data_IF_611456976481
#
_entry.id   IF_611456976481
#
_cell.length_a   1.000
_cell.length_b   1.000
_cell.length_c   1.000
_cell.angle_alpha   90.00
_cell.angle_beta   90.00
_cell.angle_gamma   90.00
#
_symmetry.space_group_name_H-M   'P 1'
#
loop_
_entity.id
_entity.type
_entity.pdbx_description
1 polymer ?
#
# COMPACT_ATOMS: atom_id res chain seq x y z
N UNK A 1 19.83 -14.76 5.22
CA UNK A 1 18.49 -14.70 5.75
C UNK A 1 17.50 -13.70 5.16
N UNK A 2 17.99 -12.58 5.02
CA UNK A 2 17.11 -11.29 4.37
C UNK A 2 17.30 -11.43 2.58
N UNK A 3 18.67 -11.93 2.34
CA UNK A 3 18.51 -12.56 0.96
C UNK A 3 17.69 -13.86 0.47
N UNK A 4 17.34 -14.46 1.28
CA UNK A 4 16.63 -16.10 0.72
C UNK A 4 15.09 -15.09 0.42
N UNK A 5 15.15 -14.55 2.03
CA UNK A 5 13.56 -13.78 2.11
C UNK A 5 13.37 -13.07 0.64
N UNK A 6 14.38 -11.97 0.18
CA UNK A 6 14.17 -11.40 -1.11
C UNK A 6 14.25 -11.79 -2.33
N UNK A 7 14.53 -13.26 -2.85
CA UNK A 7 14.64 -14.25 -3.41
C UNK A 7 13.07 -15.30 -2.98
N UNK A 8 12.47 -15.29 -2.68
CA UNK A 8 12.01 -15.69 -2.53
C UNK A 8 10.18 -15.25 -2.30
N UNK A 9 10.67 -14.25 -2.53
CA UNK A 9 9.16 -13.25 -2.12
C UNK A 9 8.99 -11.78 -3.20
N UNK A 10 8.32 -11.50 -4.17
CA UNK A 10 8.11 -11.03 -5.30
C UNK A 10 8.68 -9.63 -4.25
N UNK A 11 8.81 -8.24 -5.35
CA UNK A 11 9.26 -7.30 -4.92
C UNK A 11 7.84 -6.64 -5.21
N UNK A 12 7.74 -5.87 -3.71
CA UNK A 12 6.09 -4.95 -3.48
C UNK A 12 6.80 -3.59 -3.73
N UNK A 13 6.36 -3.00 -4.45
CA UNK A 13 6.29 -1.62 -4.34
C UNK A 13 5.42 -0.80 -3.85
N UNK A 14 5.59 0.03 -2.87
CA UNK A 14 4.17 0.75 -2.31
C UNK A 14 4.93 2.63 -1.98
N UNK A 15 5.86 2.99 -2.50
CA UNK A 15 6.26 4.05 -2.27
C UNK A 15 5.26 5.23 -3.05
N UNK A 16 4.52 5.01 -3.65
CA UNK A 16 2.99 5.76 -3.97
C UNK A 16 1.92 5.41 -3.49
N UNK A 17 0.67 6.37 -3.50
CA UNK A 17 -0.41 5.52 -3.46
C UNK A 17 -1.34 5.03 -4.46
N UNK A 18 -0.85 5.09 -6.05
CA UNK A 18 -1.32 4.81 -6.95
C UNK A 18 -0.87 2.96 -6.97
N UNK A 19 0.49 2.97 -6.20
CA UNK A 19 1.27 1.39 -5.76
C UNK A 19 0.65 0.43 -4.84
N UNK A 20 0.25 1.44 -3.77
CA UNK A 20 -0.84 0.75 -2.93
C UNK A 20 -2.07 0.26 -3.28
N UNK A 21 -2.57 0.90 -4.21
CA UNK A 21 -3.91 0.60 -4.78
C UNK A 21 -4.40 -0.35 -5.38
N UNK A 22 -2.83 -0.70 -6.26
CA UNK A 22 -2.28 -1.58 -7.31
C UNK A 22 -2.53 -2.81 -6.50
N UNK A 23 -1.64 -3.16 -5.54
CA UNK A 23 -1.27 -3.83 -4.36
C UNK A 23 -3.50 -4.03 -3.91
N UNK A 24 -3.66 -3.53 -3.27
CA UNK A 24 -4.87 -3.46 -2.82
C UNK A 24 -6.11 -4.83 -3.94
N UNK A 25 -5.72 -4.38 -5.58
CA UNK A 25 -6.34 -4.85 -6.39
C UNK A 25 -5.75 -6.27 -6.57
N UNK A 26 -4.74 -6.30 -6.35
CA UNK A 26 -4.21 -7.52 -6.39
C UNK A 26 -4.41 -8.35 -5.51
N UNK A 27 -4.24 -7.90 -4.35
CA UNK A 27 -4.92 -8.62 -3.07
C UNK A 27 -6.34 -9.26 -2.88
N UNK A 28 -7.22 -8.25 -3.87
CA UNK A 28 -8.29 -8.70 -3.55
C UNK A 28 -8.79 -10.32 -4.98
N UNK A 29 -7.85 -9.45 -5.94
CA UNK A 29 -8.43 -10.55 -7.29
C UNK A 29 -7.93 -11.83 -6.46
N UNK A 30 -6.82 -12.20 -5.80
CA UNK A 30 -5.55 -13.48 -5.61
C UNK A 30 -6.81 -14.12 -4.07
N UNK A 31 -7.77 -13.00 -3.49
CA UNK A 31 -8.98 -13.76 -2.79
C UNK A 31 -10.48 -14.26 -2.83
N UNK A 32 -10.73 -13.52 -4.19
CA UNK A 32 -11.61 -13.92 -5.52
C UNK A 32 -11.53 -15.07 -5.93
N UNK A 33 -10.22 -15.53 -5.78
CA UNK A 33 -9.44 -16.98 -6.82
C UNK A 33 -9.47 -17.76 -5.83
N UNK A 34 -9.20 -17.88 -4.67
CA UNK A 34 -8.97 -18.51 -3.70
C UNK A 34 -7.47 -19.05 -3.37
N UNK A 35 -6.50 -17.94 -4.04
CA UNK A 35 -4.84 -17.86 -3.82
C UNK A 35 -4.69 -17.37 -2.53
N UNK A 36 -5.50 -16.94 -2.11
CA UNK A 36 -5.14 -16.05 -0.51
C UNK A 36 -6.14 -16.19 0.04
N UNK A 37 -6.10 -16.90 1.65
CA UNK A 37 -7.30 -17.34 2.33
C UNK A 37 -7.68 -15.64 2.92
N UNK A 38 -9.53 -15.72 3.18
CA UNK A 38 -10.39 -14.11 3.06
C UNK A 38 -9.41 -13.67 4.79
N UNK A 39 -8.84 -14.43 5.29
CA UNK A 39 -8.58 -14.09 6.87
C UNK A 39 -7.76 -12.85 6.38
N UNK A 40 -6.27 -13.98 5.99
CA UNK A 40 -5.14 -13.04 4.97
C UNK A 40 -5.24 -11.83 4.47
N UNK A 41 -6.51 -11.77 3.17
CA UNK A 41 -6.57 -10.88 2.57
C UNK A 41 -7.05 -9.63 3.10
N UNK A 42 -7.79 -9.83 4.00
CA UNK A 42 -8.68 -8.39 5.43
C UNK A 42 -7.35 -8.13 6.03
N UNK A 43 -6.74 -9.13 6.37
CA UNK A 43 -5.75 -8.46 7.53
C UNK A 43 -4.14 -7.67 6.39
N UNK A 44 -4.20 -7.84 5.06
CA UNK A 44 -3.16 -7.19 4.36
C UNK A 44 -3.81 -5.80 3.15
N UNK A 45 -5.70 -6.15 3.41
CA UNK A 45 -6.00 -5.05 2.78
C UNK A 45 -6.17 -4.06 4.20
N UNK A 46 -6.18 -4.20 5.72
CA UNK A 46 -6.10 -3.20 6.83
C UNK A 46 -4.47 -2.53 6.61
N UNK A 47 -3.73 -3.19 6.23
CA UNK A 47 -2.03 -2.65 6.40
C UNK A 47 -2.17 -1.69 4.98
N UNK A 48 -2.64 -2.15 3.83
CA UNK A 48 -2.77 -1.00 3.13
C UNK A 48 -3.24 0.37 2.99
N UNK A 49 -4.18 -0.22 3.31
CA UNK A 49 -5.51 1.29 3.95
C UNK A 49 -4.14 2.11 5.20
N UNK A 50 -3.72 1.62 5.57
CA UNK A 50 -3.21 2.72 6.96
C UNK A 50 -1.84 3.26 5.94
N UNK A 51 -1.28 2.35 5.13
CA UNK A 51 -0.05 2.97 4.04
C UNK A 51 -1.04 3.79 3.21
N UNK A 52 -1.78 3.62 2.47
CA UNK A 52 -2.33 4.71 1.54
C UNK A 52 -2.80 6.06 2.54
N UNK A 53 -3.33 6.06 3.51
CA UNK A 53 -3.59 7.38 4.30
C UNK A 53 -2.62 7.88 4.78
N UNK A 54 -1.55 7.18 5.26
CA UNK A 54 -0.27 7.90 5.52
C UNK A 54 0.11 8.66 3.87
N UNK A 55 0.08 8.22 2.88
CA UNK A 55 0.59 8.90 1.54
C UNK A 55 -0.50 9.83 1.43
N UNK A 56 -1.73 10.02 1.48
CA UNK A 56 -2.78 11.21 1.37
C UNK A 56 -2.56 12.38 2.18
N UNK A 57 -1.82 11.72 3.60
CA UNK A 57 -1.70 13.06 4.51
C UNK A 57 -0.47 13.37 4.31
N UNK A 58 0.74 12.90 3.91
CA UNK A 58 1.53 13.70 3.14
C UNK A 58 1.24 14.71 2.18
N UNK A 59 0.86 14.55 1.12
CA UNK A 59 0.34 15.11 0.01
C UNK A 59 -0.69 16.54 0.67
N UNK A 60 -1.45 15.92 1.74
CA UNK A 60 -2.20 17.18 2.48
C UNK A 60 -1.52 18.34 2.67
N UNK A 61 -0.92 17.26 3.61
CA UNK A 61 0.65 18.67 4.27
C UNK A 61 0.94 19.36 3.77
N UNK A 62 1.67 18.75 2.35
CA UNK A 62 2.65 19.82 1.29
C UNK A 62 1.57 20.55 0.58
N UNK A 63 0.81 20.39 0.77
CA UNK A 63 -0.09 21.59 0.20
C UNK A 63 -0.66 22.44 0.84
N UNK A 64 -0.53 22.01 2.43
CA UNK A 64 -0.96 23.58 3.44
C UNK A 64 0.13 24.09 3.78
N UNK A 65 1.28 23.53 3.19
CA UNK A 65 2.53 24.15 3.54
C UNK A 65 3.01 25.02 2.19
N UNK A 66 2.24 24.63 1.23
CA UNK A 66 2.36 25.15 0.07
C UNK A 66 1.88 26.41 0.09
N UNK A 67 0.57 26.68 0.49
CA UNK A 67 -0.52 27.57 0.75
C UNK A 67 0.29 28.60 1.95
N UNK A 68 0.57 28.53 2.85
CA UNK A 68 0.99 28.92 3.58
C UNK A 68 2.31 30.26 3.36
N UNK A 69 2.89 29.12 2.65
CA UNK A 69 4.34 29.99 1.66
C UNK A 69 3.59 31.11 0.51
N UNK A 70 2.41 30.92 -0.17
CA UNK A 70 2.16 31.79 -0.51
C UNK A 70 0.82 32.91 0.01
N UNK A 71 0.75 33.21 1.46
CA UNK A 71 0.58 33.78 2.23
C UNK A 71 1.36 34.69 2.78
#
# INVERSE_FOLDING_TARGET
MIEVLDALTPRINLATSEDVRREMARVYREARLNKLPISDATKLSYILTQILKAHELIVLENRIEALEKAL
#
